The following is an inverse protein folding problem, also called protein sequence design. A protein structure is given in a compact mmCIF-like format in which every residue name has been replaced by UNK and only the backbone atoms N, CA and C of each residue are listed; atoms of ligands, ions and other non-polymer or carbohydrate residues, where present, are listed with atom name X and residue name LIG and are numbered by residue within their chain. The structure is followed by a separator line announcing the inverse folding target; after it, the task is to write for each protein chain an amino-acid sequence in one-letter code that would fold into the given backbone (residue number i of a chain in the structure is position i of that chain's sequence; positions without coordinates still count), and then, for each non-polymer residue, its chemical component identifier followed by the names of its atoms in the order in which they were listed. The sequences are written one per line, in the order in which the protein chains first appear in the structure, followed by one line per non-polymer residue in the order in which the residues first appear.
data_IF_507217556667
#
_entry.id   IF_507217556667
#
_cell.length_a   1.000
_cell.length_b   1.000
_cell.length_c   1.000
_cell.angle_alpha   90.00
_cell.angle_beta   90.00
_cell.angle_gamma   90.00
#
_symmetry.space_group_name_H-M   'P 1'
#
loop_
_entity.id
_entity.type
_entity.pdbx_description
1 polymer ?
#
# COMPACT_ATOMS: atom_id res chain seq x y z
N UNK A 1 7.70 -6.77 -4.56
CA UNK A 1 7.50 -5.45 -4.31
C UNK A 1 5.90 -5.10 -4.57
N UNK A 2 5.35 -4.17 -3.95
CA UNK A 2 3.74 -3.88 -4.09
C UNK A 2 3.79 -2.43 -5.33
N UNK A 3 2.58 -2.84 -6.58
CA UNK A 3 2.43 -1.94 -7.64
C UNK A 3 2.79 -0.75 -7.24
N UNK A 4 3.11 0.06 -8.04
CA UNK A 4 2.79 1.98 -7.30
C UNK A 4 1.84 2.41 -7.79
N UNK A 5 0.16 2.17 -8.35
CA UNK A 5 -0.75 2.14 -7.86
C UNK A 5 -1.33 2.18 -6.05
N UNK A 6 -0.54 1.76 -5.22
CA UNK A 6 -0.75 1.49 -3.67
C UNK A 6 0.57 2.94 -3.50
N UNK A 7 0.75 3.58 -3.78
CA UNK A 7 1.57 4.87 -3.35
C UNK A 7 0.82 6.23 -3.08
N UNK A 8 0.35 6.38 -2.28
CA UNK A 8 0.05 7.66 -2.10
C UNK A 8 0.15 8.95 -3.49
N UNK A 9 1.01 9.14 -3.25
CA UNK A 9 1.96 10.18 -4.09
C UNK A 9 1.78 9.59 -5.69
N UNK A 10 1.57 8.46 -6.23
CA UNK A 10 0.84 7.81 -7.41
C UNK A 10 -0.09 8.22 -7.90
N UNK A 11 -1.26 8.16 -6.68
CA UNK A 11 -2.38 8.43 -7.15
C UNK A 11 -3.06 9.79 -7.55
N UNK A 12 -3.41 9.57 -8.83
CA UNK A 12 -4.06 10.60 -9.60
C UNK A 12 -5.94 10.19 -9.33
N UNK A 13 -6.61 11.31 -10.30
CA UNK A 13 -8.27 10.92 -10.65
C UNK A 13 -8.28 9.92 -11.39
N UNK A 14 -7.67 9.63 -11.99
CA UNK A 14 -7.76 8.49 -13.04
C UNK A 14 -6.91 6.99 -12.59
N UNK A 15 -6.57 6.71 -11.32
CA UNK A 15 -6.23 5.80 -10.74
C UNK A 15 -7.57 4.93 -10.25
N UNK A 16 -7.45 3.56 -10.74
CA UNK A 16 -8.65 2.33 -10.64
C UNK A 16 -9.15 2.79 -8.79
N UNK A 17 -10.31 2.89 -8.89
CA UNK A 17 -11.15 2.97 -7.54
C UNK A 17 -11.36 1.53 -7.71
N UNK A 18 -11.28 0.39 -6.35
CA UNK A 18 -12.01 -0.84 -5.56
C UNK A 18 -13.06 -0.10 -4.49
N UNK A 19 -13.67 -1.21 -4.09
CA UNK A 19 -14.80 -0.67 -3.24
C UNK A 19 -13.93 -0.70 -2.13
N UNK A 20 -12.54 -1.48 -1.57
CA UNK A 20 -11.44 -1.10 -0.63
C UNK A 20 -10.24 -0.79 -1.20
N UNK A 21 -9.46 0.46 -0.92
CA UNK A 21 -8.02 0.88 -1.42
C UNK A 21 -7.52 0.57 -0.05
N UNK A 22 -5.90 0.49 -0.45
CA UNK A 22 -4.75 0.27 0.80
C UNK A 22 -3.85 1.39 -0.04
N UNK A 23 -3.65 2.45 -0.09
CA UNK A 23 -2.56 3.28 0.35
C UNK A 23 -1.16 2.85 0.90
N UNK A 24 0.11 3.39 0.51
CA UNK A 24 0.99 3.33 1.16
C UNK A 24 0.99 4.94 1.22
N UNK A 25 1.74 5.46 2.30
CA UNK A 25 2.95 6.66 2.85
C UNK A 25 3.93 6.38 2.65
N UNK A 26 4.92 6.70 1.61
CA UNK A 26 6.04 6.65 1.56
C UNK A 26 6.91 6.94 2.34
N UNK A 27 6.57 8.20 2.68
CA UNK A 27 6.98 9.28 3.93
C UNK A 27 7.46 8.30 5.20
N UNK A 28 6.57 7.63 5.58
CA UNK A 28 6.56 6.53 7.14
C UNK A 28 6.81 5.37 6.72
N UNK A 29 6.92 5.12 5.40
CA UNK A 29 7.52 3.59 5.39
C UNK A 29 8.62 3.38 4.19
N UNK A 30 9.79 2.38 4.83
CA UNK A 30 11.16 2.04 3.35
C UNK A 30 10.21 0.97 3.09
N UNK A 31 9.21 0.77 1.88
CA UNK A 31 9.11 -0.59 1.18
C UNK A 31 9.66 -1.56 1.07
N UNK A 32 11.20 -1.12 0.71
CA UNK A 32 11.97 -1.53 -0.22
C UNK A 32 12.76 -2.64 1.15
N UNK A 33 12.94 -2.07 2.34
CA UNK A 33 13.27 -2.69 3.13
C UNK A 33 12.49 -3.62 3.73
N UNK A 34 11.29 -3.36 3.82
CA UNK A 34 10.23 -4.90 4.07
C UNK A 34 10.38 -6.10 3.20
N UNK A 35 10.25 -5.24 2.01
CA UNK A 35 10.27 -6.28 0.53
C UNK A 35 12.04 -7.09 0.81
N UNK A 36 12.76 -6.83 0.95
CA UNK A 36 14.18 -7.65 1.06
C UNK A 36 13.50 -7.80 2.56
N UNK A 37 13.56 -7.48 3.87
CA UNK A 37 13.28 -8.31 4.53
C UNK A 37 12.47 -9.79 4.63
N UNK A 38 11.25 -9.97 3.86
CA UNK A 38 10.38 -10.88 3.50
C UNK A 38 11.16 -11.90 2.67
N UNK A 39 11.89 -11.35 1.43
CA UNK A 39 12.71 -12.42 0.74
C UNK A 39 13.65 -12.56 1.19
N UNK A 40 14.19 -12.20 2.02
CA UNK A 40 15.24 -13.29 3.31
C UNK A 40 14.87 -13.91 5.01
N UNK A 41 13.53 -14.12 3.96
CA UNK A 41 12.68 -14.93 5.51
C UNK A 41 12.43 -14.23 6.50
N UNK A 42 12.87 -13.34 6.73
CA UNK A 42 12.53 -12.32 8.16
C UNK A 42 11.11 -12.04 8.45
N UNK A 43 10.04 -12.17 7.71
CA UNK A 43 8.86 -11.90 7.78
C UNK A 43 8.17 -13.37 8.25
N UNK A 44 7.17 -12.84 9.35
CA UNK A 44 6.48 -14.16 9.94
C UNK A 44 5.00 -14.18 8.84
N UNK A 45 4.79 -15.55 8.25
CA UNK A 45 3.73 -15.84 7.47
C UNK A 45 2.68 -16.35 8.18
N UNK A 46 1.65 -15.95 8.23
CA UNK A 46 -0.06 -15.99 9.02
C UNK A 46 -0.79 -16.19 7.45
N UNK A 47 -1.68 -17.30 7.71
CA UNK A 47 -2.64 -16.99 7.10
C UNK A 47 -2.55 -16.52 5.81
N UNK A 48 -1.71 -16.60 5.15
CA UNK A 48 -1.49 -16.67 3.32
C UNK A 48 -0.95 -15.02 3.48
N UNK A 49 -0.31 -14.58 4.78
CA UNK A 49 0.05 -13.11 4.40
C UNK A 49 1.42 -12.86 5.44
N UNK A 50 2.07 -11.35 4.79
CA UNK A 50 3.53 -11.79 5.23
C UNK A 50 3.40 -10.64 6.15
N UNK A 51 3.54 -10.86 7.49
CA UNK A 51 3.78 -9.94 9.20
C UNK A 51 4.97 -9.61 8.98
N UNK A 52 5.33 -8.06 8.64
CA UNK A 52 6.81 -7.84 9.43
C UNK A 52 6.83 -6.21 9.36
N UNK A 53 7.58 -5.73 10.41
CA UNK A 53 7.62 -4.58 10.92
C UNK A 53 6.52 -3.69 11.28
N UNK A 54 5.33 -4.87 11.75
CA UNK A 54 3.84 -3.90 12.10
C UNK A 54 3.17 -3.49 10.91
N UNK A 55 3.16 -4.48 9.75
CA UNK A 55 2.56 -4.15 8.17
C UNK A 55 2.48 -5.21 8.00
N UNK A 56 1.54 -5.58 7.43
CA UNK A 56 0.68 -7.06 7.01
C UNK A 56 0.61 -6.80 5.33
N UNK A 57 1.37 -7.83 4.67
CA UNK A 57 1.62 -8.12 2.82
C UNK A 57 0.65 -9.02 2.98
N UNK A 58 -0.26 -8.65 1.64
CA UNK A 58 -0.52 -10.19 1.21
C UNK A 58 -0.01 -10.20 -0.29
N UNK A 59 -0.07 -11.22 -0.66
CA UNK A 59 0.22 -11.77 -1.94
C UNK A 59 -0.20 -12.49 -3.24
N UNK A 60 -0.15 -12.05 -4.43
CA UNK A 60 -0.95 -13.01 -5.38
C UNK A 60 0.01 -12.61 -7.13
N UNK A 61 0.16 -13.68 -7.58
CA UNK A 61 1.45 -14.08 -8.34
C UNK A 61 2.29 -13.57 -8.37
N UNK A 62 3.17 -13.85 -7.14
CA UNK A 62 4.73 -13.27 -6.68
C UNK A 62 4.69 -11.64 -6.83
N UNK A 63 3.44 -11.01 -6.63
CA UNK A 63 3.27 -9.21 -6.15
C UNK A 63 2.69 -9.46 -4.62
N UNK A 64 3.22 -8.46 -3.99
CA UNK A 64 2.88 -8.40 -3.06
C UNK A 64 1.79 -6.72 -2.68
N UNK A 65 0.96 -7.30 -2.32
CA UNK A 65 0.33 -5.80 -1.78
C UNK A 65 -0.13 -5.37 -0.38
N UNK A 66 -0.40 -4.06 -0.06
CA UNK A 66 -0.46 -3.56 1.25
C UNK A 66 -1.64 -4.01 1.38
N UNK A 67 -2.51 -4.71 2.81
CA UNK A 67 -3.18 -4.95 3.86
C UNK A 67 -3.37 -3.88 4.65
N UNK A 68 -2.41 -3.82 5.70
CA UNK A 68 -2.86 -2.99 6.50
C UNK A 68 -1.19 -2.78 7.38
N UNK A 69 -1.37 -1.68 8.45
CA UNK A 69 -0.06 -1.73 9.04
C UNK A 69 0.16 0.00 9.26
N UNK A 70 1.14 0.58 10.00
CA UNK A 70 1.57 1.56 9.87
C UNK A 70 1.94 2.36 8.88
N UNK A 71 1.34 3.85 8.42
CA UNK A 71 1.73 4.52 7.15
C UNK A 71 0.83 3.51 6.25
N UNK A 72 -0.10 2.24 6.30
CA UNK A 72 -0.80 1.85 5.10
C UNK A 72 -2.38 2.45 5.97
N UNK A 73 -2.81 2.99 5.00
CA UNK A 73 -4.33 4.07 4.98
C UNK A 73 -5.17 3.07 4.15
N UNK A 74 -6.63 2.24 4.89
CA UNK A 74 -7.39 1.86 3.79
C UNK A 74 -8.80 3.13 4.01
N UNK A 75 -8.79 3.27 2.29
CA UNK A 75 -9.89 4.19 2.10
C UNK A 75 -10.80 3.26 1.00
N UNK A 76 -12.29 3.64 1.68
CA UNK A 76 -13.04 3.50 0.88
C UNK A 76 -12.92 4.21 -0.76
N UNK A 77 -14.08 3.69 -1.41
CA UNK A 77 -14.25 4.06 -2.81
C UNK A 77 -14.38 5.77 -3.16
N UNK A 78 -15.06 6.18 -2.59
CA UNK A 78 -15.25 7.85 -2.23
C UNK A 78 -14.05 8.24 -1.79
N UNK A 79 -13.45 7.64 -0.31
CA UNK A 79 -12.25 8.76 0.12
C UNK A 79 -11.00 8.13 -0.92
N UNK A 80 -11.14 7.31 -1.53
CA UNK A 80 -9.95 6.89 -2.56
C UNK A 80 -10.05 8.23 -3.82
N UNK A 81 -11.60 8.71 -4.27
CA UNK A 81 -11.51 9.35 -4.90
C UNK A 81 -11.35 10.86 -5.30
N UNK A 82 -11.85 10.89 -3.72
CA UNK A 82 -11.35 12.50 -3.11
C UNK A 82 -9.85 12.67 -2.89
N UNK A 83 -9.42 11.81 -2.32
CA UNK A 83 -7.99 11.59 -2.03
C UNK A 83 -6.86 12.21 -3.45
N UNK A 84 -7.49 10.85 -4.65
CA UNK A 84 -6.77 11.62 -6.05
C UNK A 84 -7.34 13.12 -6.62
N UNK A 85 -8.39 13.93 -6.23
CA UNK A 85 -8.48 15.01 -6.49
C UNK A 85 -7.81 15.91 -5.13
N UNK A 86 -7.39 15.22 -4.37
CA UNK A 86 -6.60 16.22 -3.78
C UNK A 86 -5.24 16.31 -3.57
N UNK A 87 -4.79 14.85 -4.30
CA UNK A 87 -3.37 14.93 -4.29
C UNK A 87 -3.29 15.22 -6.09
N UNK A 88 -4.01 15.46 -6.66
CA UNK A 88 -3.74 16.41 -7.81
C UNK A 88 -3.64 18.03 -7.97
N UNK A 89 -4.40 18.66 -6.85
CA UNK A 89 -5.21 19.99 -6.77
C UNK A 89 -4.48 20.89 -5.64
N UNK A 90 -4.39 19.91 -4.58
CA UNK A 90 -4.37 20.26 -3.16
C UNK A 90 -2.91 20.71 -2.85
N UNK A 91 -2.14 20.71 -3.51
CA UNK A 91 -0.51 20.97 -3.45
C UNK A 91 0.16 22.44 -4.27
N UNK A 92 -1.12 23.24 -4.14
CA UNK A 92 -0.92 24.68 -3.93
C UNK A 92 -0.51 25.26 -3.09
#
# INVERSE_FOLDING_TARGET
MPNNRHYADKITQKSLAKEQNTIIDRSKVDVQSDVDAIRNGKAVFINNQYHINGRIYGHHDGVLYPISGNGFYTLSRIEFKTFGVFSQFGNT
#
